data_IF_291760347762
#
_entry.id   IF_291760347762
#
_cell.length_a   1.000
_cell.length_b   1.000
_cell.length_c   1.000
_cell.angle_alpha   90.00
_cell.angle_beta   90.00
_cell.angle_gamma   90.00
#
_symmetry.space_group_name_H-M   'P 1'
#
loop_
_entity.id
_entity.type
_entity.pdbx_description
1 polymer ?
#
# COMPACT_ATOMS: atom_id res chain seq x y z
N UNK A 1 20.11 -50.64 -55.13
CA UNK A 1 19.85 -51.78 -54.26
C UNK A 1 20.58 -50.82 -52.90
N UNK A 2 19.35 -50.80 -52.25
CA UNK A 2 19.79 -50.44 -50.43
C UNK A 2 20.54 -48.87 -50.00
N UNK A 3 19.71 -48.61 -49.60
CA UNK A 3 19.61 -47.80 -48.54
C UNK A 3 18.72 -47.63 -47.47
N UNK A 4 18.57 -48.51 -46.46
CA UNK A 4 17.69 -48.66 -45.29
C UNK A 4 17.48 -47.47 -44.41
N UNK A 5 16.60 -46.92 -44.77
CA UNK A 5 15.78 -46.03 -43.56
C UNK A 5 16.01 -46.45 -42.07
N UNK A 6 17.32 -46.40 -41.22
CA UNK A 6 16.72 -47.15 -39.77
C UNK A 6 16.14 -45.86 -39.20
N UNK A 7 15.00 -46.09 -38.73
CA UNK A 7 13.71 -45.62 -37.65
C UNK A 7 14.75 -46.03 -36.20
N UNK A 8 15.11 -44.91 -35.04
CA UNK A 8 15.76 -44.81 -33.78
C UNK A 8 14.62 -45.37 -33.27
N UNK A 9 14.38 -46.79 -32.57
CA UNK A 9 13.47 -47.14 -31.85
C UNK A 9 13.38 -46.16 -30.39
N UNK A 10 11.85 -45.34 -30.57
CA UNK A 10 11.87 -45.07 -29.31
C UNK A 10 11.72 -46.12 -28.44
N UNK A 11 12.22 -45.93 -27.04
CA UNK A 11 12.13 -46.74 -26.01
C UNK A 11 10.94 -46.36 -25.00
N UNK A 12 10.03 -47.32 -25.49
CA UNK A 12 8.80 -47.23 -24.54
C UNK A 12 9.08 -46.96 -22.97
N UNK A 13 10.30 -47.59 -22.08
CA UNK A 13 10.42 -47.26 -20.76
C UNK A 13 10.49 -45.78 -20.14
N UNK A 14 10.96 -44.86 -21.10
CA UNK A 14 11.25 -43.16 -21.58
C UNK A 14 10.22 -42.75 -20.81
N UNK A 15 9.70 -42.94 -21.82
CA UNK A 15 8.06 -42.13 -21.98
C UNK A 15 6.77 -42.16 -20.64
N UNK A 16 7.17 -43.02 -20.24
CA UNK A 16 6.41 -43.88 -18.80
C UNK A 16 7.08 -42.98 -18.12
N UNK A 17 7.84 -43.51 -17.82
CA UNK A 17 8.61 -42.69 -16.40
C UNK A 17 8.64 -40.90 -16.54
N UNK A 18 8.75 -40.44 -17.71
CA UNK A 18 8.54 -38.81 -17.82
C UNK A 18 6.78 -38.74 -17.61
N UNK A 19 6.06 -39.38 -18.09
CA UNK A 19 4.54 -39.23 -17.50
C UNK A 19 4.33 -39.35 -16.50
N UNK A 20 4.98 -39.96 -15.58
CA UNK A 20 4.71 -40.72 -14.29
C UNK A 20 5.19 -39.41 -13.39
N UNK A 21 6.39 -38.74 -13.53
CA UNK A 21 7.11 -37.94 -13.15
C UNK A 21 5.90 -36.59 -13.32
N UNK A 22 5.06 -36.42 -14.57
CA UNK A 22 4.52 -35.21 -14.99
C UNK A 22 3.63 -35.60 -14.05
N UNK A 23 2.84 -36.35 -14.22
CA UNK A 23 1.50 -36.75 -13.26
C UNK A 23 2.15 -36.30 -12.01
N UNK A 24 2.94 -37.18 -11.22
CA UNK A 24 3.38 -36.99 -9.98
C UNK A 24 3.53 -35.22 -9.56
N UNK A 25 4.21 -34.26 -10.33
CA UNK A 25 4.47 -33.19 -9.98
C UNK A 25 2.86 -32.37 -10.28
N UNK A 26 2.24 -32.89 -11.10
CA UNK A 26 1.15 -32.28 -11.10
C UNK A 26 -0.14 -32.42 -10.11
N UNK A 27 -0.30 -33.61 -9.68
CA UNK A 27 -0.68 -33.95 -8.20
C UNK A 27 -0.06 -33.18 -6.85
N UNK A 28 1.50 -32.80 -6.88
CA UNK A 28 1.63 -32.28 -5.98
C UNK A 28 1.20 -30.92 -6.12
N UNK A 29 1.35 -30.49 -7.17
CA UNK A 29 0.67 -29.09 -7.30
C UNK A 29 -0.90 -28.70 -7.57
N UNK A 30 -1.65 -29.51 -7.28
CA UNK A 30 -2.79 -29.78 -6.95
C UNK A 30 -3.21 -29.94 -5.74
N UNK A 31 -2.59 -30.99 -4.97
CA UNK A 31 -2.69 -30.93 -3.83
C UNK A 31 -2.04 -29.84 -2.80
N UNK A 32 -1.31 -29.19 -3.45
CA UNK A 32 -0.51 -27.99 -2.68
C UNK A 32 -1.61 -26.59 -2.79
N UNK A 33 -2.66 -26.69 -4.33
CA UNK A 33 -3.58 -25.49 -4.32
C UNK A 33 -4.52 -25.74 -3.70
N UNK A 34 -4.97 -27.41 -3.27
CA UNK A 34 -6.17 -27.51 -2.74
C UNK A 34 -5.83 -27.22 -1.62
N UNK A 35 -5.26 -27.54 -0.38
CA UNK A 35 -4.87 -27.33 0.97
C UNK A 35 -4.17 -26.00 1.02
N UNK A 36 -4.14 -24.96 0.03
CA UNK A 36 -3.75 -23.47 0.60
C UNK A 36 -4.99 -22.93 0.12
N UNK A 37 -6.04 -23.65 -0.39
CA UNK A 37 -7.69 -23.22 -0.53
C UNK A 37 -7.83 -23.72 0.70
N UNK A 38 -8.02 -24.58 1.44
CA UNK A 38 -8.57 -25.28 2.39
C UNK A 38 -8.03 -24.71 4.04
N UNK A 39 -6.66 -23.52 4.12
CA UNK A 39 -6.33 -22.89 5.12
C UNK A 39 -6.63 -21.24 5.11
N UNK A 40 -7.77 -21.11 3.82
CA UNK A 40 -8.42 -20.15 3.99
C UNK A 40 -9.72 -19.95 4.16
N UNK A 41 -9.82 -20.31 5.60
CA UNK A 41 -11.06 -20.28 6.50
C UNK A 41 -12.21 -18.53 5.75
N UNK A 42 -13.11 -18.88 5.03
CA UNK A 42 -13.79 -17.49 4.69
C UNK A 42 -14.07 -16.88 5.66
N UNK A 43 -14.55 -17.72 7.19
CA UNK A 43 -14.55 -16.85 8.39
C UNK A 43 -13.32 -15.81 8.86
N UNK A 44 -12.37 -16.42 8.74
CA UNK A 44 -10.85 -15.63 9.34
C UNK A 44 -10.88 -14.06 8.65
N UNK A 45 -11.16 -14.68 7.12
CA UNK A 45 -11.06 -13.64 6.17
C UNK A 45 -11.73 -12.21 6.35
N UNK A 46 -13.26 -12.68 6.45
CA UNK A 46 -14.58 -12.09 6.68
C UNK A 46 -14.02 -11.29 8.07
N UNK A 47 -13.46 -12.05 8.78
CA UNK A 47 -12.87 -11.02 9.98
C UNK A 47 -11.73 -9.73 10.09
N UNK A 48 -11.08 -10.30 8.87
CA UNK A 48 -10.08 -9.34 8.29
C UNK A 48 -10.40 -8.36 8.16
N UNK A 49 -10.88 -8.38 6.78
CA UNK A 49 -11.59 -7.28 6.08
C UNK A 49 -12.44 -6.20 7.02
N UNK A 50 -13.52 -7.28 7.67
CA UNK A 50 -13.82 -6.23 8.69
C UNK A 50 -13.06 -5.55 10.02
N UNK A 51 -12.04 -5.86 10.27
CA UNK A 51 -11.06 -5.31 10.64
C UNK A 51 -10.53 -4.41 9.92
N UNK A 52 -9.60 -4.32 9.18
CA UNK A 52 -9.08 -3.56 7.91
C UNK A 52 -10.34 -2.28 7.56
N UNK A 53 -11.69 -2.92 7.39
CA UNK A 53 -12.29 -1.89 7.31
C UNK A 53 -12.70 -0.99 8.06
N UNK A 54 -13.01 -1.51 9.28
CA UNK A 54 -13.27 -0.92 10.65
C UNK A 54 -12.02 -0.12 10.74
N UNK A 55 -11.04 -0.55 10.70
CA UNK A 55 -9.77 0.49 11.28
C UNK A 55 -9.82 1.58 10.19
N UNK A 56 -10.00 1.70 8.97
CA UNK A 56 -10.38 3.14 7.51
C UNK A 56 -10.98 3.54 8.21
N UNK A 57 -12.33 2.86 8.73
CA UNK A 57 -13.73 3.93 9.40
C UNK A 57 -13.17 4.62 10.53
N UNK A 58 -12.53 3.58 11.38
CA UNK A 58 -12.48 4.16 12.82
C UNK A 58 -11.18 5.77 12.42
N UNK A 59 -9.92 5.55 11.69
CA UNK A 59 -9.22 6.34 11.86
C UNK A 59 -9.83 7.51 10.73
N UNK A 60 -10.25 7.37 9.78
CA UNK A 60 -10.54 8.55 8.58
C UNK A 60 -11.96 9.32 9.55
N UNK A 61 -12.74 8.68 10.13
CA UNK A 61 -13.98 9.44 10.73
C UNK A 61 -13.99 9.57 12.03
N UNK A 62 -13.55 8.62 13.17
CA UNK A 62 -14.06 8.66 14.12
C UNK A 62 -12.73 9.82 14.78
N UNK A 63 -11.46 9.51 13.82
CA UNK A 63 -10.23 10.35 15.21
C UNK A 63 -10.42 11.95 14.57
N UNK A 64 -10.15 12.16 12.82
CA UNK A 64 -10.90 13.86 12.97
C UNK A 64 -12.03 14.30 13.24
N UNK A 65 -12.97 13.60 13.93
CA UNK A 65 -14.37 14.28 14.30
C UNK A 65 -14.07 14.21 16.04
N UNK A 66 -13.34 13.78 16.67
CA UNK A 66 -12.84 13.60 18.03
C UNK A 66 -11.45 14.75 18.00
N UNK A 67 -11.11 15.01 16.81
CA UNK A 67 -9.83 16.23 16.86
C UNK A 67 -10.98 17.44 16.80
N UNK A 68 -11.64 17.42 15.61
CA UNK A 68 -13.13 18.50 15.58
C UNK A 68 -13.50 18.82 17.08
N UNK A 69 -13.80 18.00 17.43
CA UNK A 69 -14.57 18.59 19.23
C UNK A 69 -13.50 18.49 20.15
N UNK A 70 -12.29 18.59 20.06
CA UNK A 70 -11.15 18.89 20.83
C UNK A 70 -10.89 20.30 20.51
N UNK A 71 -11.13 20.65 19.53
CA UNK A 71 -10.45 21.92 18.44
C UNK A 71 -11.52 22.67 18.47
N UNK A 72 -12.71 22.49 18.84
CA UNK A 72 -13.93 23.43 18.37
C UNK A 72 -14.16 23.82 17.26
N UNK A 73 -14.07 22.74 15.96
CA UNK A 73 -13.90 22.69 14.30
C UNK A 73 -15.64 22.11 14.37
N UNK A 74 -16.37 22.55 13.14
CA UNK A 74 -17.71 22.51 13.18
C UNK A 74 -18.10 21.25 12.26
N UNK A 75 -18.75 20.30 12.78
CA UNK A 75 -18.80 19.15 11.73
C UNK A 75 -18.37 19.31 10.61
N UNK A 76 -19.38 19.99 9.89
CA UNK A 76 -19.30 20.21 8.16
C UNK A 76 -18.34 20.72 7.94
N UNK A 77 -17.30 21.76 8.64
CA UNK A 77 -15.80 21.47 8.61
C UNK A 77 -15.11 20.59 8.10
N UNK A 78 -15.28 19.78 9.74
CA UNK A 78 -14.31 18.74 9.59
C UNK A 78 -14.69 17.39 8.70
N UNK A 79 -15.80 17.29 8.23
CA UNK A 79 -16.07 16.61 6.60
C UNK A 79 -15.51 17.67 5.48
N UNK A 80 -15.93 18.50 5.54
CA UNK A 80 -14.54 19.41 4.31
C UNK A 80 -13.46 19.05 4.35
N UNK A 81 -12.96 19.31 5.73
CA UNK A 81 -11.00 18.83 5.32
C UNK A 81 -11.14 18.07 5.02
N UNK A 82 -11.88 16.33 5.55
CA UNK A 82 -11.40 14.91 4.94
C UNK A 82 -11.59 14.90 3.29
N UNK A 83 -12.99 15.08 3.15
CA UNK A 83 -12.85 15.35 1.73
C UNK A 83 -12.04 16.01 0.81
N UNK A 84 -11.78 17.45 1.19
CA UNK A 84 -10.59 18.39 0.62
C UNK A 84 -9.20 17.12 0.44
N UNK A 85 -9.15 17.11 1.82
CA UNK A 85 -7.38 15.63 2.15
C UNK A 85 -7.61 14.93 0.88
N UNK A 86 -8.41 13.80 0.63
CA UNK A 86 -8.79 13.20 -0.12
C UNK A 86 -8.21 13.75 -1.64
N UNK A 87 -8.86 14.51 -1.99
CA UNK A 87 -9.28 15.01 -3.47
C UNK A 87 -8.03 16.04 -3.72
N UNK A 88 -7.42 16.80 -3.11
CA UNK A 88 -6.56 17.58 -3.47
C UNK A 88 -4.97 17.31 -2.57
N UNK A 89 -5.35 16.55 -1.80
CA UNK A 89 -4.43 16.07 -1.20
C UNK A 89 -3.35 17.26 -0.21
N UNK A 90 -2.18 17.31 -0.09
CA UNK A 90 -1.24 18.59 0.75
C UNK A 90 -1.87 20.07 0.49
N UNK A 91 -2.60 20.38 -0.98
CA UNK A 91 -3.56 21.17 -1.35
C UNK A 91 -4.78 21.61 -0.65
N UNK A 92 -5.08 20.63 -0.30
CA UNK A 92 -6.41 20.63 1.18
C UNK A 92 -5.80 21.59 2.51
N UNK A 93 -4.45 22.01 2.80
CA UNK A 93 -4.44 22.93 3.56
C UNK A 93 -4.54 24.36 3.45
N UNK A 94 -4.98 24.56 1.61
CA UNK A 94 -5.80 26.23 1.30
C UNK A 94 -7.16 25.84 1.65
N UNK A 95 -7.68 24.54 1.78
CA UNK A 95 -9.47 25.02 2.44
C UNK A 95 -9.41 24.64 3.75
N UNK A 96 -7.98 24.30 4.24
CA UNK A 96 -8.07 24.55 5.82
C UNK A 96 -7.78 26.06 6.23
N UNK A 97 -7.43 26.80 6.01
CA UNK A 97 -6.75 28.38 6.33
C UNK A 97 -7.64 28.89 5.58
N UNK A 98 -8.57 28.92 4.41
CA UNK A 98 -9.97 29.32 3.99
C UNK A 98 -10.91 29.49 4.74
N UNK A 99 -11.04 28.04 5.55
CA UNK A 99 -12.23 28.37 6.52
C UNK A 99 -11.87 28.85 8.15
N UNK A 100 -11.09 29.51 7.68
CA UNK A 100 -10.28 30.38 9.20
C UNK A 100 -9.86 29.54 10.29
N UNK A 101 -9.59 28.07 9.62
CA UNK A 101 -8.47 27.34 10.62
C UNK A 101 -7.13 27.78 11.09
N UNK A 102 -6.98 27.60 12.54
CA UNK A 102 -5.28 27.74 13.14
C UNK A 102 -4.75 26.61 12.34
N UNK A 103 -3.29 27.45 11.53
CA UNK A 103 -2.61 26.49 10.70
C UNK A 103 -1.85 24.94 11.56
N UNK A 104 -1.68 25.12 12.85
CA UNK A 104 -1.40 23.63 13.18
C UNK A 104 -2.84 22.79 13.99
N UNK A 105 -4.16 23.68 13.62
CA UNK A 105 -5.24 22.70 13.84
C UNK A 105 -5.00 21.67 12.38
N UNK A 106 -5.02 22.87 11.30
CA UNK A 106 -5.33 22.55 9.84
C UNK A 106 -4.28 21.10 9.73
N UNK A 107 -2.72 21.59 9.79
CA UNK A 107 -1.58 20.19 10.05
C UNK A 107 -1.67 18.95 10.62
N UNK A 108 -2.46 19.09 12.03
CA UNK A 108 -2.77 17.96 12.53
C UNK A 108 -3.98 16.98 11.56
N UNK A 109 -4.97 17.91 11.46
CA UNK A 109 -5.88 17.54 10.98
C UNK A 109 -5.74 16.52 9.69
N UNK A 110 -5.10 17.07 8.54
CA UNK A 110 -4.92 16.59 7.32
C UNK A 110 -3.97 15.43 7.45
N UNK A 111 -2.36 15.46 8.68
CA UNK A 111 -2.18 14.60 9.09
C UNK A 111 -2.48 13.13 9.49
N UNK A 112 -3.71 13.26 10.31
CA UNK A 112 -4.29 12.39 10.79
C UNK A 112 -4.90 11.52 9.52
N UNK A 113 -6.01 12.10 8.66
CA UNK A 113 -6.75 11.31 7.79
C UNK A 113 -5.87 10.92 6.50
N UNK A 114 -4.35 11.57 6.80
CA UNK A 114 -3.18 11.43 5.65
C UNK A 114 -2.67 9.78 6.28
N UNK A 115 -2.21 9.57 7.41
CA UNK A 115 -2.09 8.50 8.15
C UNK A 115 -3.04 7.47 8.44
N UNK A 116 -4.21 7.72 8.66
CA UNK A 116 -5.25 6.67 8.07
C UNK A 116 -5.50 6.24 7.20
N UNK A 117 -5.15 6.88 5.91
CA UNK A 117 -5.39 6.39 4.21
C UNK A 117 -4.00 5.62 3.94
N UNK A 118 -2.73 5.48 4.60
CA UNK A 118 -1.96 5.50 4.32
C UNK A 118 -1.74 3.77 5.14
N UNK A 119 -1.99 3.92 6.46
CA UNK A 119 -2.79 2.30 7.00
C UNK A 119 -3.25 1.93 6.51
N UNK A 120 -4.40 2.19 5.86
CA UNK A 120 -5.50 1.67 4.95
C UNK A 120 -5.24 0.95 3.55
N UNK A 121 -4.10 1.54 3.20
CA UNK A 121 -4.20 0.73 1.62
C UNK A 121 -2.61 -0.39 1.90
N UNK A 122 -1.79 0.08 3.20
CA UNK A 122 -1.19 -1.19 3.30
C UNK A 122 -1.88 -2.53 3.91
N UNK A 123 -2.60 -2.25 4.84
CA UNK A 123 -3.63 -3.20 5.13
C UNK A 123 -4.55 -4.21 3.88
N UNK A 124 -4.93 -3.21 2.65
CA UNK A 124 -5.70 -3.50 1.65
C UNK A 124 -4.37 -4.54 0.84
N UNK A 125 -3.46 -3.62 0.39
CA UNK A 125 -2.20 -4.50 0.39
C UNK A 125 -1.41 -5.96 0.77
N UNK A 126 -1.93 -6.36 2.17
CA UNK A 126 -1.42 -7.25 3.12
C UNK A 126 -2.66 -8.46 2.82
N UNK A 127 -3.99 -7.81 2.71
CA UNK A 127 -4.75 -8.99 2.13
C UNK A 127 -4.53 -9.02 1.04
N UNK A 128 -4.42 -8.60 -0.51
CA UNK A 128 -4.30 -9.16 -1.32
C UNK A 128 -3.20 -9.80 -1.29
N UNK A 129 -2.03 -9.89 -0.60
CA UNK A 129 -1.06 -10.69 -0.86
C UNK A 129 -1.38 -12.21 -0.25
N UNK A 130 -2.21 -12.24 0.69
CA UNK A 130 -2.24 -13.06 1.81
C UNK A 130 -3.66 -13.79 0.61
N UNK A 131 -4.07 -13.26 -0.35
CA UNK A 131 -5.23 -13.99 -1.42
C UNK A 131 -4.67 -14.48 -2.80
N UNK A 132 -3.08 -13.49 -3.13
CA UNK A 132 -3.15 -14.47 -4.74
C UNK A 132 -1.49 -14.87 -4.35
N UNK A 133 -0.93 -15.82 -4.80
CA UNK A 133 -0.07 -17.07 -5.19
C UNK A 133 0.64 -16.35 -5.88
N UNK A 134 0.20 -15.56 -6.82
CA UNK A 134 1.23 -14.90 -7.83
C UNK A 134 1.89 -13.51 -7.36
N UNK A 135 1.43 -13.04 -6.31
CA UNK A 135 1.79 -11.49 -5.95
C UNK A 135 2.48 -12.52 -4.77
N UNK A 136 2.06 -13.05 -3.78
CA UNK A 136 2.86 -13.84 -2.77
C UNK A 136 4.52 -13.94 -3.66
N UNK A 137 4.31 -14.99 -4.53
CA UNK A 137 5.66 -15.59 -5.49
C UNK A 137 6.45 -14.26 -6.03
N UNK A 138 5.60 -12.69 -6.32
CA UNK A 138 6.49 -11.64 -7.12
C UNK A 138 6.86 -11.13 -5.95
N UNK A 139 6.18 -10.80 -4.53
CA UNK A 139 6.82 -10.54 -3.29
C UNK A 139 8.12 -11.08 -2.54
N UNK A 140 7.83 -12.24 -3.41
CA UNK A 140 9.49 -13.25 -3.16
C UNK A 140 10.75 -12.90 -3.76
N UNK A 141 10.09 -12.80 -5.39
CA UNK A 141 11.32 -12.43 -5.93
C UNK A 141 11.77 -11.07 -5.44
N UNK A 142 11.22 -10.18 -5.47
CA UNK A 142 11.19 -9.24 -5.19
C UNK A 142 12.05 -8.59 -4.17
N UNK A 143 11.68 -9.71 -2.67
CA UNK A 143 12.74 -9.63 -1.85
C UNK A 143 14.03 -10.38 -1.50
N UNK A 144 13.91 -11.75 -2.31
CA UNK A 144 14.82 -12.39 -2.34
C UNK A 144 16.03 -11.47 -3.53
N UNK A 145 15.68 -10.19 -4.07
CA UNK A 145 16.46 -9.44 -5.22
C UNK A 145 17.01 -8.30 -4.72
N UNK A 146 15.98 -7.63 -3.82
CA UNK A 146 16.26 -6.74 -2.55
C UNK A 146 17.48 -7.19 -1.44
N UNK A 147 17.23 -8.36 -0.88
CA UNK A 147 18.12 -8.88 0.13
C UNK A 147 19.21 -8.73 0.01
N UNK A 148 19.41 -9.24 -1.43
CA UNK A 148 21.31 -8.39 -1.80
C UNK A 148 22.00 -7.77 -1.61
N UNK A 149 20.96 -6.67 -1.05
CA UNK A 149 21.00 -5.37 -0.93
C UNK A 149 20.87 -4.18 -0.04
N UNK A 150 21.31 -4.56 1.20
CA UNK A 150 21.05 -4.48 2.40
C UNK A 150 20.63 -2.35 2.17
N UNK A 151 21.96 -1.90 1.70
CA UNK A 151 21.08 -0.57 1.45
C UNK A 151 20.20 -0.48 1.18
N UNK A 152 19.40 -0.86 0.33
CA UNK A 152 17.90 -0.85 -0.48
C UNK A 152 16.84 -0.74 0.47
N UNK A 153 17.07 -1.52 1.43
CA UNK A 153 16.42 -1.60 2.64
C UNK A 153 15.78 -0.49 3.52
N UNK A 154 17.31 0.18 4.04
CA UNK A 154 17.38 1.24 4.47
C UNK A 154 17.00 2.66 4.35
N UNK A 155 17.63 2.90 2.68
CA UNK A 155 17.99 3.93 2.02
C UNK A 155 16.59 4.17 1.19
N UNK A 156 15.92 3.18 0.95
CA UNK A 156 15.15 2.83 0.25
C UNK A 156 13.45 3.67 0.97
N UNK A 157 13.24 3.35 1.97
CA UNK A 157 12.48 4.37 2.86
C UNK A 157 12.44 5.50 2.78
N UNK A 158 13.49 6.41 2.95
CA UNK A 158 13.80 7.34 2.40
C UNK A 158 13.56 8.06 1.11
N UNK A 159 13.77 7.31 -0.02
CA UNK A 159 12.79 7.22 -1.03
C UNK A 159 11.60 7.87 -1.12
N UNK A 160 10.51 7.66 -0.48
CA UNK A 160 9.19 7.83 0.13
C UNK A 160 9.01 9.04 0.45
N UNK A 161 10.24 10.04 1.19
CA UNK A 161 10.09 11.43 1.39
C UNK A 161 9.65 12.38 -0.10
N UNK A 162 10.58 11.97 -1.44
CA UNK A 162 10.08 12.94 -1.68
C UNK A 162 8.96 12.31 -3.07
N UNK A 163 9.04 11.03 -3.17
CA UNK A 163 7.92 10.68 -3.80
C UNK A 163 6.62 10.97 -3.05
N UNK A 164 6.33 11.42 -1.88
CA UNK A 164 4.75 11.87 -1.65
C UNK A 164 4.82 12.87 -1.80
N UNK A 165 5.64 14.48 -2.90
CA UNK A 165 5.33 14.99 -3.67
C UNK A 165 4.63 15.13 -4.82
N UNK A 166 4.51 14.12 -5.53
CA UNK A 166 3.87 13.57 -6.85
C UNK A 166 2.42 14.21 -6.61
N UNK A 167 1.80 15.21 -7.02
CA UNK A 167 0.42 14.93 -6.65
C UNK A 167 -0.33 13.86 -7.54
N UNK A 168 -1.30 13.28 -6.82
CA UNK A 168 -2.18 12.12 -7.98
C UNK A 168 -1.62 10.83 -7.30
N UNK A 169 -0.09 10.59 -6.94
CA UNK A 169 0.71 9.45 -6.93
C UNK A 169 0.92 9.54 -5.11
N UNK A 170 1.00 10.91 -4.82
CA UNK A 170 1.55 10.46 -3.81
C UNK A 170 0.83 10.17 -2.19
N UNK A 171 -0.36 10.37 -2.38
CA UNK A 171 -1.16 10.17 -0.83
C UNK A 171 -1.27 8.27 -1.13
N UNK A 172 -1.61 7.72 -2.39
CA UNK A 172 -1.91 6.47 -2.60
C UNK A 172 -0.98 5.81 -2.85
N UNK A 173 -0.07 5.71 -3.77
CA UNK A 173 0.90 5.06 -4.16
C UNK A 173 1.93 5.13 -3.43
N UNK A 174 2.45 6.02 -2.26
CA UNK A 174 3.64 5.72 -1.66
C UNK A 174 3.27 4.29 -0.76
N UNK A 175 2.31 4.06 -0.20
CA UNK A 175 2.01 3.28 0.92
C UNK A 175 2.07 1.99 -0.11
N UNK A 176 1.41 1.88 -1.43
CA UNK A 176 1.76 0.41 -2.28
C UNK A 176 3.04 0.43 -3.08
N UNK A 177 3.71 1.48 -2.94
CA UNK A 177 5.09 1.08 -3.11
C UNK A 177 6.28 0.85 -2.29
N UNK A 178 6.19 1.28 -0.87
CA UNK A 178 6.55 1.02 0.30
C UNK A 178 6.50 -0.71 0.68
N UNK A 179 4.94 -1.26 0.13
CA UNK A 179 4.91 -2.24 0.43
C UNK A 179 5.31 -3.47 -0.77
N UNK A 180 5.39 -2.75 -2.01
CA UNK A 180 5.76 -3.40 -3.06
C UNK A 180 7.41 -3.68 -2.85
N UNK A 181 7.90 -3.26 -2.28
CA UNK A 181 9.21 -3.29 -1.65
C UNK A 181 9.90 -3.82 -0.31
N UNK A 182 8.55 -4.05 0.22
CA UNK A 182 8.52 -4.91 1.74
C UNK A 182 9.39 -3.95 2.27
N UNK A 183 9.23 -2.53 2.65
CA UNK A 183 9.65 -1.69 3.92
C UNK A 183 9.27 -2.10 4.78
N UNK A 184 9.97 -1.79 6.12
CA UNK A 184 10.14 -2.30 7.51
C UNK A 184 8.55 -1.32 7.60
N UNK A 185 7.22 -1.75 7.92
CA UNK A 185 6.41 -0.87 8.24
C UNK A 185 5.93 0.07 8.57
N UNK A 186 6.92 0.28 9.69
CA UNK A 186 7.01 1.16 11.01
C UNK A 186 7.88 2.22 10.44
N UNK A 187 8.72 2.39 10.01
CA UNK A 187 10.24 3.23 9.19
C UNK A 187 9.07 3.79 7.62
N UNK A 188 8.31 3.19 7.19
CA UNK A 188 7.98 3.59 6.47
C UNK A 188 6.80 4.85 6.17
N UNK A 189 5.91 4.53 7.37
CA UNK A 189 4.84 4.59 7.83
C UNK A 189 5.58 6.28 8.09
N UNK A 190 6.75 6.54 9.23
CA UNK A 190 7.23 7.47 9.71
C UNK A 190 7.92 8.38 8.53
N UNK A 191 8.62 7.94 7.36
CA UNK A 191 9.34 8.62 6.24
C UNK A 191 7.84 9.24 5.36
N UNK A 192 6.87 7.98 4.60
CA UNK A 192 5.73 9.10 4.32
C UNK A 192 5.06 10.04 4.92
N UNK A 193 5.02 9.73 6.28
CA UNK A 193 3.87 10.98 6.90
C UNK A 193 5.39 12.34 7.05
N UNK A 194 6.68 11.68 7.22
CA UNK A 194 7.35 13.38 7.69
C UNK A 194 7.25 13.85 6.03
N UNK A 195 7.81 13.54 5.17
CA UNK A 195 7.36 13.83 3.79
C UNK A 195 5.89 14.29 3.37
N UNK A 196 4.70 14.19 4.26
CA UNK A 196 3.46 14.56 4.18
C UNK A 196 3.41 15.86 4.47
N UNK A 197 3.79 15.72 6.15
CA UNK A 197 4.06 17.21 7.00
C UNK A 197 5.15 18.48 6.35
N UNK A 198 5.93 18.09 5.79
CA UNK A 198 6.88 19.12 5.02
C UNK A 198 5.92 19.30 3.82
N UNK A 199 5.29 18.82 2.86
CA UNK A 199 4.84 19.33 1.55
C UNK A 199 3.83 19.97 2.20
N UNK A 200 2.57 19.55 3.05
CA UNK A 200 1.28 20.52 3.78
C UNK A 200 2.06 22.01 4.82
N UNK A 201 3.27 21.60 4.95
CA UNK A 201 4.04 22.93 5.58
C UNK A 201 4.53 23.99 4.34
N UNK A 202 4.86 23.50 3.51
CA UNK A 202 5.45 24.13 2.26
C UNK A 202 3.85 24.67 1.45
N UNK A 203 2.98 24.23 1.13
CA UNK A 203 1.41 24.68 0.69
C UNK A 203 1.25 25.84 1.81
N UNK A 204 1.20 25.50 3.31
CA UNK A 204 0.61 26.65 4.12
C UNK A 204 1.61 27.88 3.92
N UNK A 205 2.80 27.75 4.39
CA UNK A 205 3.99 28.48 3.48
C UNK A 205 3.90 29.46 2.65
N UNK A 206 3.68 28.94 1.72
CA UNK A 206 3.46 29.70 0.12
C UNK A 206 1.97 30.14 0.44
N UNK A 207 0.61 29.71 0.81
CA UNK A 207 -0.08 30.47 0.87
C UNK A 207 -0.10 31.23 1.89
N UNK A 208 0.27 31.90 3.15
CA UNK A 208 0.83 32.55 3.71
C UNK A 208 1.38 33.74 3.41
N UNK A 209 2.81 33.43 2.60
CA UNK A 209 3.50 33.76 2.13
C UNK A 209 2.89 35.06 0.90
N UNK A 210 2.03 34.20 -0.18
CA UNK A 210 1.16 35.06 -0.90
C UNK A 210 0.13 35.84 -0.09
N UNK A 211 -0.62 35.68 0.52
CA UNK A 211 -1.13 36.58 1.32
C UNK A 211 -0.36 37.89 1.75
N UNK A 212 0.38 37.50 2.32
CA UNK A 212 1.37 38.72 2.88
C UNK A 212 1.65 39.53 1.57
N UNK A 213 1.78 38.92 0.35
CA UNK A 213 2.71 39.84 -1.10
C UNK A 213 1.37 40.71 -1.43
N UNK A 214 0.00 40.06 -1.58
CA UNK A 214 -1.01 40.79 -2.01
C UNK A 214 -1.71 41.76 -1.59
N UNK A 215 -1.63 41.95 -0.29
CA UNK A 215 -2.19 42.88 1.05
C UNK A 215 -1.26 43.46 1.46
#
# INVERSE_FOLDING_TARGET
>A
MHGQYRYTRTHPHAQVHLLRRYKRESMIRIAAIEECERRISPEACRMRIARSIGFVILFLLVIPHLLGLAFGVPPPAVFTLIASTILLQAAAALVGLSLGQHPAVVLIFLTSVAVAVMIGILEICDLFAERSYLIQRLLRKIDAKMGRIDYLKHYGALMLIPIIWIPGIALYGAPVVAWLFQYPRRISILCMTAGWVIAVIVVMAAALGLVRLAF
#
